data_IF_530561803948
#
_entry.id   IF_530561803948
#
_cell.length_a   1.000
_cell.length_b   1.000
_cell.length_c   1.000
_cell.angle_alpha   90.00
_cell.angle_beta   90.00
_cell.angle_gamma   90.00
#
_symmetry.space_group_name_H-M   'P 1'
#
loop_
_entity.id
_entity.type
_entity.pdbx_description
1 polymer ?
#
# COMPACT_ATOMS: atom_id res chain seq x y z
N UNK A 1 8.04 -3.09 -1.89
CA UNK A 1 9.05 -3.22 -3.24
C UNK A 1 10.00 -3.64 -2.27
N UNK A 2 10.94 -3.28 -2.04
CA UNK A 2 12.34 -3.18 -1.54
C UNK A 2 12.61 -3.84 0.03
N UNK A 3 11.07 -3.81 0.19
CA UNK A 3 10.91 -4.19 1.99
C UNK A 3 11.36 -2.93 3.21
N UNK A 4 11.21 -2.02 2.77
CA UNK A 4 11.27 -0.95 3.88
C UNK A 4 10.18 -1.14 5.05
N UNK A 5 9.05 -1.02 4.58
CA UNK A 5 7.70 -1.32 5.81
C UNK A 5 7.76 -2.69 6.48
N UNK A 6 7.87 -4.04 5.63
CA UNK A 6 8.76 -5.25 6.25
C UNK A 6 9.93 -4.73 7.39
N UNK A 7 10.69 -4.21 7.03
CA UNK A 7 11.63 -4.31 7.87
C UNK A 7 11.47 -3.24 9.01
N UNK A 8 10.71 -2.07 8.76
CA UNK A 8 9.95 -1.03 10.07
C UNK A 8 9.09 -1.88 11.11
N UNK A 9 8.18 -3.20 10.17
CA UNK A 9 7.64 -4.09 11.38
C UNK A 9 8.26 -4.92 12.04
N UNK A 10 9.73 -5.81 11.40
CA UNK A 10 10.70 -6.61 12.17
C UNK A 10 11.64 -5.75 13.14
N UNK A 11 12.05 -4.22 12.88
CA UNK A 11 12.46 -3.27 13.97
C UNK A 11 11.88 -3.70 15.23
N UNK A 12 10.21 -3.00 14.99
CA UNK A 12 9.03 -2.74 16.04
C UNK A 12 9.16 -4.13 16.59
N UNK A 13 9.15 -5.62 16.40
CA UNK A 13 9.18 -6.46 16.68
C UNK A 13 10.69 -7.14 17.54
N UNK A 14 11.60 -6.83 16.46
CA UNK A 14 12.83 -6.85 17.46
C UNK A 14 13.27 -5.99 18.78
N UNK A 15 12.74 -4.73 18.43
CA UNK A 15 12.82 -3.71 19.66
C UNK A 15 12.04 -4.07 20.72
N UNK A 16 10.99 -4.33 20.88
CA UNK A 16 9.65 -4.97 21.71
C UNK A 16 10.29 -6.53 22.29
N UNK A 17 10.68 -7.27 21.58
CA UNK A 17 11.47 -9.05 22.10
C UNK A 17 12.28 -8.66 23.54
N UNK A 18 13.16 -7.73 22.95
CA UNK A 18 14.20 -6.75 23.74
C UNK A 18 13.97 -5.97 24.85
N UNK A 19 12.55 -5.83 25.10
CA UNK A 19 12.38 -4.93 25.76
C UNK A 19 12.70 -3.79 25.84
N UNK A 20 13.35 -2.42 25.14
CA UNK A 20 13.51 -1.56 24.31
C UNK A 20 11.71 -0.56 24.13
N UNK A 21 11.21 -1.19 23.92
CA UNK A 21 9.95 -0.52 23.29
C UNK A 21 8.89 -1.75 24.15
N UNK A 22 7.93 -0.68 24.88
CA UNK A 22 6.86 -1.80 25.10
C UNK A 22 5.91 -2.53 23.49
N UNK A 23 5.67 -3.69 23.48
CA UNK A 23 4.83 -4.42 22.44
C UNK A 23 3.74 -3.49 22.46
N UNK A 24 3.32 -2.93 23.16
CA UNK A 24 1.81 -2.01 23.35
C UNK A 24 1.70 -0.88 22.81
N UNK A 25 2.96 0.21 22.93
CA UNK A 25 3.43 1.16 22.89
C UNK A 25 4.26 1.29 21.03
N UNK A 26 3.63 0.44 20.08
CA UNK A 26 4.38 0.14 19.06
C UNK A 26 3.21 0.82 18.03
N UNK A 27 3.33 1.96 17.73
CA UNK A 27 2.45 3.08 16.45
C UNK A 27 3.14 2.85 15.21
N UNK A 28 1.83 2.68 14.87
CA UNK A 28 2.21 2.49 13.06
C UNK A 28 0.75 3.28 12.47
N UNK A 29 1.55 4.64 11.76
CA UNK A 29 0.81 5.60 11.22
C UNK A 29 1.11 5.18 9.71
N UNK A 30 0.05 4.96 8.55
CA UNK A 30 0.48 4.72 7.27
C UNK A 30 0.05 6.15 6.41
N UNK A 31 1.02 6.89 5.98
CA UNK A 31 0.92 8.40 5.63
C UNK A 31 1.25 8.39 4.13
N UNK A 32 0.87 7.03 3.09
CA UNK A 32 0.82 6.85 1.89
C UNK A 32 -0.37 7.74 0.84
N UNK A 33 -1.14 8.58 1.80
CA UNK A 33 -2.14 9.77 1.40
C UNK A 33 -1.66 10.81 1.72
N UNK A 34 -1.13 11.13 3.36
CA UNK A 34 -0.78 12.34 3.04
C UNK A 34 0.31 13.02 2.80
N UNK A 35 -0.62 14.70 2.36
CA UNK A 35 0.27 15.43 1.29
C UNK A 35 0.56 17.11 2.27
N UNK A 36 0.08 16.59 3.00
CA UNK A 36 0.45 18.08 4.50
C UNK A 36 0.80 17.66 5.66
N UNK A 37 1.27 18.54 6.15
CA UNK A 37 1.30 18.39 8.08
C UNK A 37 0.52 18.25 8.89
N UNK A 38 -0.73 18.92 8.65
CA UNK A 38 -1.77 18.34 8.82
C UNK A 38 -2.33 16.74 8.49
N UNK A 39 -2.67 16.52 7.23
CA UNK A 39 -2.58 15.27 7.38
C UNK A 39 -1.83 13.74 7.86
N UNK A 40 -0.81 14.45 8.19
CA UNK A 40 0.50 13.43 8.81
C UNK A 40 -0.05 13.61 10.60
N UNK A 41 -0.38 14.81 11.39
CA UNK A 41 -1.01 14.69 12.57
C UNK A 41 -2.11 14.43 12.90
N UNK A 42 -2.92 14.36 11.82
CA UNK A 42 -4.32 13.29 12.10
C UNK A 42 -3.53 12.75 12.28
N UNK A 43 -3.19 11.36 11.11
CA UNK A 43 -2.46 9.90 11.06
C UNK A 43 -1.44 9.53 12.35
N UNK A 44 -1.01 10.21 12.80
CA UNK A 44 -0.12 10.32 14.14
C UNK A 44 -1.37 10.14 15.12
N UNK A 45 -1.96 11.27 15.29
CA UNK A 45 -2.93 11.13 16.29
C UNK A 45 -4.02 9.72 16.56
N UNK A 46 -4.31 9.32 15.56
CA UNK A 46 -5.17 8.10 15.38
C UNK A 46 -4.40 7.07 15.30
N UNK A 47 -3.39 6.77 15.03
CA UNK A 47 -2.55 5.81 15.15
C UNK A 47 -1.96 5.60 16.94
N UNK A 48 -1.63 6.51 17.81
CA UNK A 48 -2.07 6.79 18.83
C UNK A 48 -2.86 6.74 19.96
N UNK A 49 -4.27 6.85 18.93
CA UNK A 49 -5.88 7.02 19.78
C UNK A 49 -6.11 7.76 20.14
N UNK A 50 -6.09 8.92 19.74
CA UNK A 50 -6.33 10.02 20.01
C UNK A 50 -7.59 10.95 19.03
N UNK A 51 -8.44 11.10 19.68
CA UNK A 51 -9.66 11.78 18.21
C UNK A 51 -8.64 13.34 17.45
N UNK A 52 -8.97 13.33 16.07
CA UNK A 52 -8.62 14.88 15.33
C UNK A 52 -8.62 15.81 15.83
N UNK A 53 -10.54 15.65 16.68
CA UNK A 53 -10.85 17.13 17.29
C UNK A 53 -10.49 17.30 18.63
N UNK A 54 -9.37 16.65 19.35
CA UNK A 54 -8.36 16.87 20.33
C UNK A 54 -7.12 17.71 19.69
N UNK A 55 -7.08 17.81 18.51
CA UNK A 55 -5.62 18.50 18.10
C UNK A 55 -5.73 20.24 18.11
N UNK A 56 -4.60 20.60 18.43
CA UNK A 56 -4.96 22.21 18.63
C UNK A 56 -5.02 22.60 17.15
N UNK A 57 -5.77 23.73 16.97
CA UNK A 57 -6.09 24.42 15.86
C UNK A 57 -4.12 25.13 15.22
N UNK A 58 -3.83 25.56 16.36
CA UNK A 58 -2.06 25.88 15.59
C UNK A 58 -1.09 25.15 15.57
N UNK A 59 -0.35 25.29 14.04
CA UNK A 59 0.29 24.17 13.93
C UNK A 59 1.03 23.20 14.94
N UNK A 60 1.91 24.61 15.67
CA UNK A 60 2.79 24.58 16.23
C UNK A 60 2.56 23.80 17.77
N UNK A 61 1.72 24.29 17.92
CA UNK A 61 1.00 23.80 19.46
C UNK A 61 0.51 22.25 19.40
N UNK A 62 0.03 21.94 18.26
CA UNK A 62 -0.69 20.42 18.01
C UNK A 62 0.96 19.69 17.37
N UNK A 63 1.63 20.02 16.83
CA UNK A 63 3.30 19.15 17.24
C UNK A 63 3.69 19.29 18.87
N UNK A 64 4.18 20.05 19.60
CA UNK A 64 4.01 20.26 20.17
C UNK A 64 3.45 19.03 21.86
N UNK A 65 2.07 19.30 21.35
CA UNK A 65 1.07 18.26 21.90
C UNK A 65 0.75 16.55 21.64
N UNK A 66 1.55 16.62 20.21
CA UNK A 66 1.34 15.13 19.76
C UNK A 66 2.49 14.73 20.42
N UNK A 67 3.88 15.30 20.24
CA UNK A 67 4.89 15.06 20.71
C UNK A 67 5.02 14.40 22.39
N UNK A 68 4.15 15.40 23.48
CA UNK A 68 3.59 14.75 25.07
C UNK A 68 2.81 13.81 24.92
N UNK A 69 1.88 12.94 23.86
CA UNK A 69 1.16 12.24 24.00
C UNK A 69 2.07 11.32 23.85
N UNK A 70 3.64 11.12 23.19
CA UNK A 70 4.08 9.86 22.99
C UNK A 70 4.68 9.28 24.22
N UNK A 71 4.27 8.14 24.62
CA UNK A 71 4.82 8.19 26.36
C UNK A 71 6.60 7.45 25.90
N UNK A 72 7.00 6.78 26.91
CA UNK A 72 8.66 6.52 27.72
C UNK A 72 8.27 4.87 26.89
N UNK A 73 9.59 4.60 26.14
CA UNK A 73 9.56 3.47 25.56
C UNK A 73 8.72 3.02 24.48
N UNK A 74 8.24 3.77 23.89
CA UNK A 74 7.38 4.10 22.40
C UNK A 74 8.17 3.55 21.18
N UNK A 75 7.45 3.25 20.12
CA UNK A 75 7.97 3.49 19.14
C UNK A 75 6.92 3.64 18.00
N UNK A 76 7.16 5.13 16.83
CA UNK A 76 6.37 5.61 16.47
C UNK A 76 7.09 5.23 14.85
N UNK A 77 6.14 4.74 13.80
CA UNK A 77 6.44 4.09 12.61
C UNK A 77 5.40 5.02 11.35
N UNK A 78 6.15 5.58 11.01
CA UNK A 78 5.69 6.51 10.02
C UNK A 78 5.54 6.34 8.60
N UNK A 79 4.64 5.54 8.14
CA UNK A 79 4.84 4.63 6.70
C UNK A 79 4.91 5.01 5.58
N UNK A 80 5.89 4.85 4.51
CA UNK A 80 5.26 5.60 2.88
C UNK A 80 4.66 6.91 3.19
N UNK A 81 6.19 7.81 4.00
CA UNK A 81 6.23 9.07 3.77
C UNK A 81 6.20 10.23 2.66
N UNK A 82 6.81 9.27 1.20
CA UNK A 82 7.10 9.89 0.57
C UNK A 82 6.20 11.26 -0.18
N UNK A 83 4.62 11.27 -0.10
CA UNK A 83 3.94 12.02 -0.34
C UNK A 83 3.79 13.47 0.61
N UNK A 84 3.66 13.20 1.53
CA UNK A 84 4.06 13.85 3.21
C UNK A 84 5.37 14.80 2.97
N UNK A 85 6.48 14.02 2.46
CA UNK A 85 7.47 14.89 2.50
C UNK A 85 7.71 15.48 1.40
N UNK A 86 7.16 15.62 -0.05
CA UNK A 86 7.36 15.93 -0.84
C UNK A 86 6.18 16.90 -0.94
N UNK A 87 5.17 16.87 -0.86
CA UNK A 87 4.31 17.88 -0.64
C UNK A 87 4.16 19.16 0.69
N UNK A 88 4.33 18.20 1.93
CA UNK A 88 3.90 19.34 2.90
C UNK A 88 5.09 20.01 3.36
N UNK A 89 6.40 19.89 2.88
CA UNK A 89 7.77 20.17 2.49
C UNK A 89 8.24 20.92 4.48
N UNK A 90 8.38 21.93 4.65
CA UNK A 90 9.18 22.20 6.19
C UNK A 90 8.46 21.61 7.25
N UNK A 91 7.01 22.41 7.01
CA UNK A 91 5.88 22.10 7.73
C UNK A 91 5.72 20.38 8.44
N UNK A 92 6.10 19.75 7.47
CA UNK A 92 5.90 17.91 7.92
C UNK A 92 7.65 17.96 8.62
N UNK A 93 8.26 18.46 8.03
CA UNK A 93 9.83 18.10 8.70
C UNK A 93 9.71 18.44 9.94
N UNK A 94 9.37 19.83 10.36
CA UNK A 94 9.71 20.37 11.60
C UNK A 94 8.37 19.41 12.46
N UNK A 95 7.30 18.99 12.02
CA UNK A 95 6.67 18.37 13.26
C UNK A 95 7.24 16.52 13.42
N UNK A 96 7.92 16.45 12.47
CA UNK A 96 8.70 14.93 12.64
C UNK A 96 10.19 15.09 13.38
N UNK A 97 10.73 16.49 13.24
CA UNK A 97 11.82 16.95 14.08
C UNK A 97 11.28 16.89 15.98
N UNK A 98 10.00 17.71 15.69
CA UNK A 98 9.42 17.71 17.10
C UNK A 98 9.06 16.00 17.98
N UNK A 99 8.62 14.96 16.84
CA UNK A 99 8.15 13.87 17.50
C UNK A 99 9.40 13.33 17.88
N UNK A 100 10.57 13.28 17.23
CA UNK A 100 11.72 12.64 17.69
C UNK A 100 12.37 13.34 19.14
N UNK A 101 12.12 14.62 19.19
CA UNK A 101 12.91 15.70 20.23
C UNK A 101 11.63 15.33 21.41
N UNK A 102 10.63 14.78 21.50
CA UNK A 102 9.84 14.17 22.54
C UNK A 102 10.61 14.38 23.90
N UNK A 103 10.21 14.41 24.98
CA UNK A 103 11.10 14.39 26.30
C UNK A 103 10.77 13.30 26.58
N UNK A 104 9.70 12.09 26.40
CA UNK A 104 9.32 11.17 26.99
C UNK A 104 10.72 10.42 25.70
N UNK A 105 11.52 10.69 24.58
CA UNK A 105 12.07 9.88 23.72
C UNK A 105 11.97 8.74 23.29
N UNK A 106 10.56 8.78 22.23
CA UNK A 106 10.60 7.70 21.51
C UNK A 106 11.30 7.56 20.60
N UNK A 107 11.08 6.05 20.18
CA UNK A 107 11.76 5.72 19.08
C UNK A 107 11.06 6.09 17.29
N UNK A 108 11.37 6.90 16.70
CA UNK A 108 11.00 7.32 15.49
C UNK A 108 11.55 6.41 14.36
N UNK A 109 10.62 6.05 13.31
CA UNK A 109 10.81 5.22 11.77
C UNK A 109 10.00 6.23 10.92
N UNK A 110 11.13 6.56 10.21
CA UNK A 110 9.81 6.93 8.84
C UNK A 110 10.34 6.20 7.64
N UNK A 111 9.65 5.67 7.13
CA UNK A 111 10.02 4.94 5.44
C UNK A 111 9.54 5.80 4.73
N UNK A 112 10.46 6.36 3.50
CA UNK A 112 9.81 6.95 2.57
C UNK A 112 10.72 6.78 0.95
N UNK A 113 10.65 6.77 0.32
CA UNK A 113 11.24 7.20 -1.06
C UNK A 113 12.34 8.34 -1.28
N UNK A 114 11.74 9.29 -0.33
CA UNK A 114 12.47 10.53 -0.38
C UNK A 114 13.36 10.86 0.88
N UNK A 115 13.97 11.45 0.96
CA UNK A 115 14.72 12.43 2.12
C UNK A 115 14.00 13.01 2.56
N UNK A 116 13.62 12.94 4.25
CA UNK A 116 13.11 14.24 5.06
C UNK A 116 13.46 14.54 4.97
N UNK A 117 15.15 14.90 5.11
CA UNK A 117 15.95 16.27 4.95
C UNK A 117 16.13 17.01 6.34
N UNK A 118 15.62 16.15 7.67
CA UNK A 118 16.09 16.62 8.66
C UNK A 118 17.10 15.49 9.29
N UNK A 119 18.21 16.24 10.51
CA UNK A 119 19.21 16.16 10.62
C UNK A 119 18.71 14.79 12.18
N UNK A 120 17.94 15.22 12.70
CA UNK A 120 17.63 14.16 13.41
C UNK A 120 16.95 12.70 13.22
N UNK A 121 16.62 12.35 11.62
CA UNK A 121 15.92 11.13 11.67
C UNK A 121 16.99 11.44 10.01
N UNK A 122 18.04 10.58 10.67
CA UNK A 122 19.25 10.35 9.39
C UNK A 122 18.54 8.87 8.51
N UNK A 123 18.66 9.86 7.36
CA UNK A 123 18.64 8.69 6.65
C UNK A 123 19.32 7.55 6.26
N UNK A 124 18.55 6.18 6.53
CA UNK A 124 19.64 4.77 6.10
C UNK A 124 18.81 3.86 4.95
N UNK A 125 19.86 3.84 3.54
CA UNK A 125 19.55 3.25 2.51
C UNK A 125 19.65 1.91 2.70
N UNK A 126 18.40 1.21 1.96
CA UNK A 126 17.82 -0.07 2.45
C UNK A 126 18.30 -0.90 1.32
N UNK A 127 19.37 -1.59 1.11
CA UNK A 127 20.16 -1.86 0.16
C UNK A 127 19.44 -3.03 -0.69
N UNK A 128 19.80 -3.33 -1.46
CA UNK A 128 19.11 -4.62 -2.46
C UNK A 128 19.70 -5.88 -1.62
N UNK A 129 19.23 -6.80 -2.35
CA UNK A 129 19.52 -8.39 -0.97
C UNK A 129 20.85 -8.69 -2.23
N UNK A 130 22.11 -9.16 -1.44
CA UNK A 130 22.88 -9.99 -1.56
C UNK A 130 22.52 -10.96 -2.26
N UNK A 131 23.34 -11.85 -3.24
CA UNK A 131 23.11 -12.34 -4.51
C UNK A 131 22.67 -14.29 -3.67
N UNK A 132 23.63 -14.46 -2.34
CA UNK A 132 23.22 -15.46 -1.30
C UNK A 132 21.33 -14.89 -0.96
N UNK A 133 21.12 -14.38 -0.52
CA UNK A 133 20.29 -14.03 0.15
C UNK A 133 18.95 -13.86 -0.97
N UNK A 134 18.97 -13.27 -1.63
CA UNK A 134 18.58 -13.62 -2.70
C UNK A 134 17.84 -14.97 -3.67
N UNK A 135 18.55 -15.63 -3.65
CA UNK A 135 18.98 -17.41 -4.21
C UNK A 135 18.02 -17.96 -2.63
N UNK A 136 17.93 -17.86 -1.43
CA UNK A 136 17.63 -18.25 -0.45
C UNK A 136 16.27 -17.76 -0.20
N UNK A 137 15.86 -16.76 -0.42
CA UNK A 137 14.42 -15.94 -0.61
C UNK A 137 14.07 -16.72 -1.67
N UNK A 138 14.14 -16.76 -2.67
CA UNK A 138 13.59 -17.87 -4.15
C UNK A 138 13.43 -18.77 -3.50
N UNK A 139 14.32 -19.89 -3.22
CA UNK A 139 14.07 -20.92 -2.91
C UNK A 139 13.14 -21.30 -1.79
N UNK A 140 12.69 -20.37 -0.38
CA UNK A 140 11.66 -20.03 0.25
C UNK A 140 10.00 -19.80 -1.10
N UNK A 141 10.38 -19.16 -1.72
CA UNK A 141 9.10 -18.86 -2.38
C UNK A 141 8.66 -19.84 -3.23
N UNK A 142 9.57 -19.92 -3.75
CA UNK A 142 9.14 -20.90 -4.41
C UNK A 142 9.17 -22.31 -3.95
N UNK A 143 9.19 -22.98 -2.70
CA UNK A 143 9.00 -23.91 -2.33
C UNK A 143 9.99 -25.26 -2.46
N UNK A 144 10.87 -24.85 -2.78
CA UNK A 144 11.71 -25.86 -3.07
C UNK A 144 12.74 -26.39 -1.55
N UNK A 145 12.73 -27.93 -1.31
CA UNK A 145 12.89 -28.87 -0.09
C UNK A 145 13.96 -29.80 -0.76
N UNK A 146 14.95 -30.17 -0.07
CA UNK A 146 15.02 -31.27 0.13
C UNK A 146 15.98 -31.58 -2.04
N UNK A 147 15.56 -32.65 -2.84
CA UNK A 147 16.01 -33.24 -3.73
C UNK A 147 16.05 -32.07 -4.78
N UNK A 148 14.42 -31.29 -4.41
CA UNK A 148 14.15 -30.11 -5.14
C UNK A 148 15.32 -28.79 -5.61
N UNK A 149 16.23 -28.80 -4.13
CA UNK A 149 16.99 -28.00 -4.52
C UNK A 149 18.39 -27.88 -4.97
N UNK A 150 18.32 -29.09 -5.94
CA UNK A 150 19.47 -29.47 -7.14
C UNK A 150 18.85 -29.30 -8.41
N UNK A 151 17.25 -29.04 -8.39
CA UNK A 151 16.43 -29.09 -9.95
C UNK A 151 16.80 -27.18 -10.72
N UNK A 152 17.02 -26.37 -10.04
CA UNK A 152 17.14 -24.86 -10.53
C UNK A 152 18.16 -24.87 -11.25
N UNK A 153 19.03 -24.95 -12.62
CA UNK A 153 20.17 -24.24 -12.86
C UNK A 153 20.24 -23.05 -12.14
N UNK A 154 21.67 -23.20 -10.93
CA UNK A 154 21.92 -21.95 -10.58
C UNK A 154 22.62 -20.61 -11.88
N UNK A 155 23.00 -20.59 -12.50
CA UNK A 155 23.33 -19.68 -13.85
C UNK A 155 22.31 -18.99 -13.84
N UNK A 156 21.56 -19.62 -14.24
CA UNK A 156 19.75 -19.40 -14.90
C UNK A 156 19.18 -18.40 -13.58
N UNK A 157 18.79 -18.90 -12.66
CA UNK A 157 18.81 -18.69 -11.39
C UNK A 157 19.22 -17.11 -11.07
N UNK A 158 20.67 -17.02 -11.52
CA UNK A 158 21.24 -15.62 -10.96
C UNK A 158 21.07 -14.86 -11.76
N UNK A 159 20.78 -14.94 -12.88
CA UNK A 159 20.28 -14.60 -14.41
C UNK A 159 18.82 -13.89 -14.14
N UNK A 160 18.24 -14.39 -13.73
CA UNK A 160 16.71 -13.79 -13.47
C UNK A 160 16.58 -12.97 -12.31
N UNK A 161 17.23 -13.29 -11.24
CA UNK A 161 17.55 -12.71 -9.93
C UNK A 161 18.28 -11.75 -10.23
N UNK A 162 19.11 -11.16 -10.84
CA UNK A 162 19.98 -10.05 -11.42
C UNK A 162 18.43 -9.39 -12.45
N UNK A 163 18.10 -9.98 -13.38
CA UNK A 163 16.87 -9.31 -14.22
C UNK A 163 15.70 -8.50 -13.49
N UNK A 164 15.24 -8.71 -12.05
CA UNK A 164 14.72 -7.99 -11.10
C UNK A 164 15.23 -7.51 -9.84
N UNK A 165 16.35 -6.87 -9.66
CA UNK A 165 17.56 -6.00 -9.56
C UNK A 165 17.29 -6.64 -8.17
N UNK A 166 17.07 -8.07 -7.78
CA UNK A 166 17.11 -9.05 -6.21
C UNK A 166 16.32 -8.13 -5.43
N UNK A 167 15.15 -7.46 -6.01
CA UNK A 167 14.40 -6.95 -5.12
C UNK A 167 13.48 -7.95 -4.04
N UNK A 168 13.29 -7.75 -2.74
CA UNK A 168 12.08 -9.07 -2.39
C UNK A 168 11.01 -9.49 -3.09
N UNK A 169 10.13 -7.88 -3.59
CA UNK A 169 8.72 -8.41 -3.86
C UNK A 169 8.67 -9.41 -5.29
N UNK A 170 10.00 -8.99 -6.40
CA UNK A 170 10.14 -9.28 -7.56
C UNK A 170 10.93 -10.80 -7.36
N UNK A 171 11.48 -10.94 -6.24
CA UNK A 171 11.49 -12.48 -6.29
C UNK A 171 10.52 -12.88 -6.19
N UNK A 172 9.90 -12.83 -4.72
CA UNK A 172 8.49 -13.97 -4.55
C UNK A 172 7.57 -14.03 -5.20
N UNK A 173 7.35 -12.86 -6.35
CA UNK A 173 6.80 -13.15 -7.59
C UNK A 173 7.49 -14.08 -9.07
N UNK A 174 8.71 -14.42 -8.69
CA UNK A 174 9.45 -15.16 -9.26
C UNK A 174 9.41 -16.19 -8.80
N UNK A 175 9.57 -16.39 -7.80
CA UNK A 175 9.03 -17.88 -7.37
C UNK A 175 7.90 -18.65 -7.07
N UNK A 176 6.62 -17.61 -7.24
CA UNK A 176 5.80 -18.06 -7.50
C UNK A 176 5.48 -18.42 -9.49
N UNK A 177 5.93 -17.66 -10.01
CA UNK A 177 6.57 -18.03 -11.51
C UNK A 177 7.16 -19.60 -11.73
N UNK A 178 8.06 -19.60 -11.46
CA UNK A 178 9.17 -20.68 -11.42
C UNK A 178 7.94 -21.80 -10.85
N UNK A 179 6.77 -21.76 -9.61
CA UNK A 179 6.21 -22.99 -8.87
C UNK A 179 5.46 -23.54 -10.31
N UNK A 180 4.98 -22.47 -10.87
CA UNK A 180 3.72 -22.79 -11.90
C UNK A 180 4.17 -23.16 -13.01
N UNK A 181 5.45 -22.74 -13.63
CA UNK A 181 5.90 -23.37 -15.09
C UNK A 181 6.76 -24.74 -14.96
N UNK A 182 7.22 -25.00 -13.61
CA UNK A 182 8.14 -26.00 -13.14
C UNK A 182 9.29 -26.34 -14.14
N UNK A 183 10.00 -25.07 -14.69
CA UNK A 183 11.23 -24.91 -15.49
C UNK A 183 12.46 -24.65 -14.63
N UNK A 184 12.82 -25.69 -15.18
CA UNK A 184 14.04 -25.98 -13.95
C UNK A 184 15.30 -25.25 -14.77
N UNK A 185 15.17 -25.07 -15.87
CA UNK A 185 16.38 -24.63 -16.52
C UNK A 185 16.19 -22.92 -16.73
N UNK A 186 15.45 -22.33 -16.14
CA UNK A 186 14.46 -21.05 -16.38
C UNK A 186 14.57 -21.10 -17.67
N UNK A 187 15.03 -21.08 -18.54
CA UNK A 187 14.76 -20.93 -19.98
C UNK A 187 13.79 -20.04 -20.84
N UNK A 188 12.89 -20.55 -20.47
CA UNK A 188 11.11 -19.86 -20.99
C UNK A 188 11.02 -18.91 -20.07
N UNK A 189 11.81 -18.80 -18.57
CA UNK A 189 11.46 -17.43 -17.98
C UNK A 189 12.30 -16.21 -18.10
N UNK A 190 13.64 -16.68 -18.24
CA UNK A 190 14.48 -15.63 -18.91
C UNK A 190 13.70 -14.86 -20.36
N UNK A 191 13.58 -15.51 -20.95
CA UNK A 191 13.22 -15.53 -22.56
C UNK A 191 11.53 -14.40 -22.12
N UNK A 192 10.64 -14.61 -21.54
CA UNK A 192 9.93 -13.63 -21.13
C UNK A 192 10.17 -12.23 -20.94
N UNK A 193 11.30 -12.63 -19.54
CA UNK A 193 11.89 -11.32 -18.57
C UNK A 193 12.89 -10.19 -19.79
N UNK A 194 13.50 -11.00 -20.70
CA UNK A 194 14.12 -10.19 -21.57
C UNK A 194 12.94 -9.41 -22.99
N UNK A 195 12.03 -10.11 -22.88
CA UNK A 195 10.82 -9.70 -23.78
C UNK A 195 10.08 -8.49 -23.05
N UNK A 196 9.79 -8.85 -21.78
CA UNK A 196 9.24 -7.56 -21.33
C UNK A 196 9.87 -6.54 -20.52
N UNK A 197 11.33 -6.64 -20.39
CA UNK A 197 12.68 -5.82 -20.47
C UNK A 197 12.34 -4.92 -21.03
N UNK A 198 12.78 -4.91 -22.18
CA UNK A 198 12.98 -4.05 -23.62
C UNK A 198 11.70 -3.41 -23.29
N UNK A 199 9.96 -3.53 -23.40
CA UNK A 199 9.22 -2.77 -23.37
C UNK A 199 8.85 -2.11 -21.99
N UNK A 200 9.49 -2.37 -20.81
CA UNK A 200 9.39 -1.81 -19.91
C UNK A 200 10.13 -0.68 -19.46
N UNK A 201 11.50 -0.93 -20.02
CA UNK A 201 12.62 -0.22 -19.76
C UNK A 201 12.76 0.70 -20.87
N UNK A 202 12.32 1.32 -21.90
CA UNK A 202 11.92 2.19 -22.99
C UNK A 202 10.49 2.84 -22.72
N UNK A 203 9.63 2.12 -21.51
CA UNK A 203 8.60 3.12 -21.51
C UNK A 203 9.10 4.36 -20.49
N UNK A 204 8.90 5.46 -20.83
CA UNK A 204 9.24 6.87 -20.27
C UNK A 204 8.25 6.71 -19.43
N UNK A 205 6.86 6.43 -18.93
CA UNK A 205 6.11 6.64 -17.94
C UNK A 205 6.25 5.60 -17.42
N UNK A 206 7.25 4.76 -16.78
CA UNK A 206 7.43 3.96 -15.68
C UNK A 206 8.21 4.67 -14.79
N UNK A 207 8.46 4.65 -13.50
CA UNK A 207 9.70 5.04 -12.99
C UNK A 207 10.19 4.34 -12.30
N UNK A 208 11.83 4.78 -12.68
CA UNK A 208 12.98 3.79 -12.86
C UNK A 208 12.82 3.30 -11.38
N UNK A 209 12.70 4.00 -10.31
CA UNK A 209 12.29 3.07 -8.88
C UNK A 209 11.32 1.72 -9.07
N UNK A 210 10.50 1.82 -10.16
CA UNK A 210 9.41 0.20 -9.42
C UNK A 210 9.66 -0.42 -10.83
N UNK A 211 10.71 -0.36 -12.08
CA UNK A 211 10.69 -1.13 -13.35
C UNK A 211 10.85 -2.72 -12.64
N UNK A 212 12.00 -2.67 -12.03
CA UNK A 212 12.37 -4.06 -11.53
C UNK A 212 11.32 -4.38 -10.91
N UNK A 213 10.12 -4.07 -10.26
CA UNK A 213 9.17 -4.45 -9.73
C UNK A 213 8.43 -4.73 -10.61
N UNK A 214 7.72 -3.93 -11.89
CA UNK A 214 6.80 -4.25 -12.70
C UNK A 214 7.08 -5.62 -13.74
N UNK A 215 8.00 -5.91 -13.52
CA UNK A 215 8.52 -7.07 -14.37
C UNK A 215 8.18 -8.20 -13.92
N UNK A 216 8.38 -8.59 -12.38
CA UNK A 216 7.50 -9.27 -11.86
C UNK A 216 5.97 -9.58 -11.91
N UNK A 217 5.27 -8.25 -11.62
CA UNK A 217 4.01 -7.66 -11.74
C UNK A 217 3.34 -8.52 -13.28
N UNK A 218 4.13 -8.10 -14.14
CA UNK A 218 4.04 -8.47 -15.64
C UNK A 218 3.54 -10.10 -16.17
N UNK A 219 4.69 -10.95 -15.58
CA UNK A 219 4.26 -12.11 -15.38
C UNK A 219 3.76 -12.59 -14.75
N UNK A 220 3.40 -12.12 -13.71
CA UNK A 220 2.29 -12.71 -12.83
C UNK A 220 1.20 -12.35 -13.53
N UNK A 221 0.63 -11.19 -14.07
CA UNK A 221 -0.55 -10.88 -14.77
C UNK A 221 -0.44 -11.34 -16.06
N UNK A 222 0.11 -11.79 -16.47
CA UNK A 222 0.39 -12.81 -17.75
C UNK A 222 -0.72 -14.23 -17.68
N UNK A 223 0.25 -14.68 -16.38
CA UNK A 223 -0.98 -15.90 -16.14
C UNK A 223 -1.92 -15.59 -15.38
N UNK A 224 -1.99 -14.68 -14.71
CA UNK A 224 -3.87 -14.39 -13.98
C UNK A 224 -4.47 -14.16 -15.30
N UNK A 225 -4.23 -13.76 -16.75
CA UNK A 225 -5.20 -13.60 -17.80
C UNK A 225 -5.22 -14.78 -18.50
N UNK A 226 -4.14 -15.69 -18.52
CA UNK A 226 -4.40 -17.13 -19.45
C UNK A 226 -5.05 -18.10 -18.12
N UNK A 227 -5.43 -17.72 -17.01
CA UNK A 227 -6.40 -18.73 -15.94
C UNK A 227 -7.40 -17.74 -16.29
N UNK A 228 -7.59 -16.44 -15.86
CA UNK A 228 -9.10 -16.02 -16.25
C UNK A 228 -8.71 -14.05 -16.32
N UNK A 229 -9.18 -14.30 -17.18
CA UNK A 229 -9.75 -12.82 -18.05
C UNK A 229 -10.62 -11.81 -17.04
N UNK A 230 -12.00 -12.56 -16.56
CA UNK A 230 -12.42 -12.04 -15.72
C UNK A 230 -11.54 -11.26 -14.20
N UNK A 231 -10.48 -12.37 -13.80
CA UNK A 231 -9.72 -11.80 -12.57
C UNK A 231 -8.43 -10.92 -13.32
N UNK A 232 -8.19 -11.17 -14.05
CA UNK A 232 -7.58 -10.22 -15.16
C UNK A 232 -7.99 -8.85 -14.97
N UNK A 233 -9.36 -8.44 -15.38
CA UNK A 233 -10.10 -7.74 -15.56
C UNK A 233 -10.67 -6.79 -13.88
N UNK A 234 -10.99 -7.70 -13.53
CA UNK A 234 -10.62 -7.61 -12.07
C UNK A 234 -9.48 -6.42 -11.17
N UNK A 235 -8.46 -7.10 -11.19
CA UNK A 235 -6.96 -6.60 -11.23
C UNK A 235 -6.58 -5.41 -11.55
N UNK A 236 -7.27 -4.89 -13.03
CA UNK A 236 -7.08 -3.82 -13.07
C UNK A 236 -8.36 -2.90 -12.74
N UNK A 237 -9.39 -3.00 -12.26
CA UNK A 237 -10.30 -2.67 -11.80
C UNK A 237 -9.64 -2.04 -10.32
N UNK A 238 -9.44 -3.02 -9.42
CA UNK A 238 -8.76 -2.74 -8.08
C UNK A 238 -7.92 -1.43 -8.30
N UNK A 239 -7.42 -1.12 -9.64
CA UNK A 239 -6.55 0.20 -9.24
C UNK A 239 -7.31 1.75 -9.05
N UNK A 240 -8.48 1.59 -9.26
CA UNK A 240 -9.55 2.55 -8.65
C UNK A 240 -9.85 2.66 -7.51
N UNK A 241 -9.19 1.86 -6.30
CA UNK A 241 -9.67 1.65 -5.07
C UNK A 241 -8.08 2.15 -4.44
N UNK A 242 -7.95 3.59 -4.25
CA UNK A 242 -6.32 3.48 -4.12
C UNK A 242 -6.15 3.39 -2.48
N UNK A 243 -7.29 2.98 -1.44
CA UNK A 243 -7.19 2.96 0.03
C UNK A 243 -7.59 1.37 0.03
N UNK A 244 -7.53 0.60 -1.67
CA UNK A 244 -8.32 -0.92 -1.87
C UNK A 244 -9.76 -1.25 -1.32
N UNK A 245 -10.18 -2.11 -1.62
CA UNK A 245 -11.79 -2.22 -1.57
C UNK A 245 -11.74 -3.59 -0.82
N UNK A 246 -12.63 -3.28 0.05
CA UNK A 246 -13.15 -4.78 1.51
C UNK A 246 -14.05 -5.50 0.36
N UNK A 247 -14.13 -6.78 1.31
CA UNK A 247 -14.73 -8.15 0.44
C UNK A 247 -16.20 -7.52 0.43
N UNK A 248 -16.87 -7.09 1.12
CA UNK A 248 -18.30 -6.43 1.19
C UNK A 248 -17.80 -5.26 -0.05
N UNK A 249 -17.50 -4.50 -0.27
CA UNK A 249 -17.96 -3.85 -1.46
C UNK A 249 -17.42 -5.01 -2.95
N UNK A 250 -16.39 -5.13 -2.83
CA UNK A 250 -16.09 -6.58 -3.92
C UNK A 250 -17.36 -7.41 -4.15
N UNK A 251 -18.32 -7.81 -3.21
CA UNK A 251 -19.11 -8.38 -4.14
C UNK A 251 -20.37 -7.56 -4.10
N UNK A 252 -20.43 -5.90 -3.99
CA UNK A 252 -21.68 -5.18 -4.14
C UNK A 252 -21.31 -4.68 -5.87
N UNK A 253 -19.86 -4.74 -5.90
CA UNK A 253 -19.76 -3.95 -7.31
C UNK A 253 -19.35 -5.21 -8.42
N UNK A 254 -19.00 -6.35 -7.90
CA UNK A 254 -18.32 -7.36 -8.72
C UNK A 254 -19.71 -8.73 -9.07
N UNK A 255 -20.27 -8.86 -8.06
CA UNK A 255 -21.11 -9.70 -7.51
C UNK A 255 -21.01 -11.00 -6.92
N UNK A 256 -21.47 -12.07 -6.70
CA UNK A 256 -21.29 -13.47 -6.53
C UNK A 256 -19.88 -13.94 -7.01
N UNK A 257 -19.73 -13.92 -8.15
CA UNK A 257 -17.93 -14.36 -8.30
C UNK A 257 -16.69 -13.45 -7.87
N UNK A 258 -17.30 -12.67 -7.33
CA UNK A 258 -15.82 -11.26 -7.02
C UNK A 258 -15.01 -12.04 -5.90
N UNK A 259 -15.56 -12.73 -4.54
CA UNK A 259 -14.76 -13.74 -3.63
C UNK A 259 -13.09 -14.60 -4.62
N UNK A 260 -14.32 -15.17 -5.72
CA UNK A 260 -13.15 -16.53 -6.68
C UNK A 260 -12.02 -16.03 -7.29
N UNK A 261 -12.20 -14.71 -7.36
CA UNK A 261 -12.01 -13.47 -8.83
C UNK A 261 -10.60 -13.05 -7.81
N UNK A 262 -10.99 -12.42 -6.47
CA UNK A 262 -10.10 -12.32 -5.41
C UNK A 262 -9.11 -12.75 -4.89
N UNK A 263 -9.37 -13.89 -4.71
CA UNK A 263 -8.77 -15.43 -4.70
C UNK A 263 -7.51 -15.74 -5.77
N UNK A 264 -8.10 -15.72 -6.81
CA UNK A 264 -7.37 -16.05 -7.80
C UNK A 264 -6.35 -14.87 -8.08
N UNK A 265 -6.09 -13.56 -7.82
CA UNK A 265 -5.48 -12.63 -7.66
C UNK A 265 -4.55 -12.74 -7.03
N UNK A 266 -4.74 -12.86 -5.59
CA UNK A 266 -4.02 -13.14 -4.61
C UNK A 266 -3.29 -14.19 -4.43
N UNK A 267 -3.62 -15.26 -5.17
CA UNK A 267 -3.33 -16.83 -5.22
C UNK A 267 -1.55 -16.55 -6.53
N UNK A 268 -2.01 -15.09 -7.18
CA UNK A 268 -0.67 -14.49 -8.05
C UNK A 268 0.27 -14.10 -7.50
N UNK A 269 0.17 -13.49 -5.58
CA UNK A 269 1.15 -12.55 -4.65
C UNK A 269 0.38 -10.72 -5.33
N UNK A 270 -0.65 -11.18 -6.16
CA UNK A 270 -0.86 -9.17 -6.75
C UNK A 270 -1.58 -8.68 -5.82
N UNK A 271 -1.79 -9.11 -4.77
CA UNK A 271 -2.86 -8.21 -3.75
C UNK A 271 -1.96 -8.59 -2.05
N UNK A 272 -1.88 -7.24 -1.51
CA UNK A 272 -1.70 -7.55 0.22
C UNK A 272 -3.27 -7.74 1.04
N UNK A 273 -3.06 -7.92 2.15
CA UNK A 273 -4.15 -7.49 3.15
C UNK A 273 -3.86 -7.18 4.08
N UNK A 274 -4.27 -5.51 4.32
CA UNK A 274 -3.64 -4.57 4.89
C UNK A 274 -4.66 -5.29 6.73
N UNK A 275 -5.84 -5.61 6.21
CA UNK A 275 -6.84 -6.21 6.91
C UNK A 275 -7.33 -7.60 6.63
N UNK A 276 -8.16 -8.26 7.04
CA UNK A 276 -8.36 -9.60 6.71
C UNK A 276 -9.33 -9.40 5.58
N UNK A 277 -9.90 -8.72 5.72
CA UNK A 277 -10.97 -8.57 4.71
C UNK A 277 -10.70 -7.20 3.58
N UNK A 278 -9.69 -6.32 3.84
CA UNK A 278 -9.49 -5.25 2.15
C UNK A 278 -8.26 -5.95 2.02
N UNK A 279 -8.69 -5.98 0.48
CA UNK A 279 -7.79 -5.90 -0.70
C UNK A 279 -7.05 -4.65 -1.02
N UNK A 280 -5.85 -4.80 -0.81
CA UNK A 280 -4.77 -3.49 -1.28
C UNK A 280 -4.03 -3.89 -2.28
N UNK A 281 -4.08 -2.92 -3.49
CA UNK A 281 -2.80 -2.87 -4.37
C UNK A 281 -1.64 -2.14 -3.90
N UNK A 282 -0.62 -2.74 -3.98
CA UNK A 282 0.46 -1.89 -3.55
C UNK A 282 0.86 -1.00 -4.87
N UNK A 283 1.67 0.26 -4.27
CA UNK A 283 1.87 0.95 -5.50
C UNK A 283 2.20 1.12 -6.66
N UNK A 284 3.31 0.48 -6.79
CA UNK A 284 3.78 -0.06 -7.96
C UNK A 284 2.88 -1.01 -8.47
N UNK A 285 2.09 -2.06 -7.94
CA UNK A 285 0.79 -2.82 -8.84
C UNK A 285 -0.26 -1.98 -9.21
N UNK A 286 -0.69 -0.75 -8.49
CA UNK A 286 -1.88 0.10 -8.46
C UNK A 286 -1.12 0.56 -10.18
N UNK A 287 0.21 1.45 -10.20
CA UNK A 287 0.38 1.86 -11.75
C UNK A 287 0.78 0.80 -12.50
N UNK A 288 1.03 -0.38 -12.79
CA UNK A 288 0.71 -1.33 -13.62
C UNK A 288 -0.62 -2.06 -13.94
N UNK A 289 -1.60 -2.04 -13.07
CA UNK A 289 -2.99 -2.18 -13.24
C UNK A 289 -3.78 -1.48 -13.71
N UNK A 290 -3.79 0.02 -13.38
CA UNK A 290 -4.30 1.21 -14.34
C UNK A 290 -4.05 1.28 -15.51
N UNK A 291 -2.81 0.92 -16.14
CA UNK A 291 -2.23 0.48 -17.77
C UNK A 291 -3.22 -0.29 -18.40
N UNK A 292 -4.18 -1.85 -17.47
CA UNK A 292 -4.67 -2.56 -18.05
C UNK A 292 -6.32 -2.02 -18.06
N UNK A 293 -6.61 -1.28 -17.49
CA UNK A 293 -7.85 -0.73 -17.98
C UNK A 293 -8.29 -0.83 -19.02
N UNK A 294 -8.74 -1.13 -19.66
CA UNK A 294 -9.68 -1.26 -21.26
C UNK A 294 -10.75 0.08 -20.77
N UNK A 295 -10.08 0.78 -21.98
CA UNK A 295 -10.82 2.20 -22.36
C UNK A 295 -10.53 3.00 -21.37
N UNK A 296 -9.15 2.84 -20.16
CA UNK A 296 -8.53 3.78 -19.69
C UNK A 296 -9.48 4.35 -17.89
N UNK A 297 -8.54 4.83 -17.39
CA UNK A 297 -9.26 5.45 -15.81
C UNK A 297 -10.80 6.14 -15.40
N UNK A 298 -10.80 6.85 -16.89
CA UNK A 298 -12.31 7.57 -17.32
C UNK A 298 -13.71 6.08 -17.27
N UNK A 299 -13.22 5.59 -18.21
CA UNK A 299 -14.29 4.93 -18.78
C UNK A 299 -14.58 3.44 -17.81
N UNK A 300 -13.60 3.04 -16.77
CA UNK A 300 -13.82 2.04 -15.73
C UNK A 300 -14.72 2.67 -14.66
N UNK A 301 -13.97 4.53 -14.44
CA UNK A 301 -15.05 5.16 -13.44
C UNK A 301 -16.64 5.16 -13.88
N UNK A 302 -16.67 5.66 -15.31
CA UNK A 302 -18.20 5.60 -15.73
C UNK A 302 -18.97 4.28 -15.38
N UNK A 303 -18.24 3.17 -15.37
CA UNK A 303 -18.81 2.20 -15.60
C UNK A 303 -19.42 1.16 -13.91
N UNK A 304 -18.77 2.18 -13.08
CA UNK A 304 -18.51 1.63 -11.34
C UNK A 304 -18.99 2.76 -10.76
N UNK A 305 -18.86 4.18 -11.36
CA UNK A 305 -19.38 4.97 -10.45
C UNK A 305 -20.34 4.73 -9.44
N UNK A 306 -21.36 4.44 -10.13
CA UNK A 306 -22.79 5.10 -9.13
C UNK A 306 -23.07 3.83 -8.49
N UNK A 307 -22.35 2.74 -8.45
CA UNK A 307 -22.58 1.42 -7.87
C UNK A 307 -21.25 1.94 -6.63
N UNK A 308 -20.37 2.23 -6.91
CA UNK A 308 -19.42 2.43 -6.00
C UNK A 308 -19.79 3.77 -4.92
N UNK A 309 -20.22 4.79 -5.41
CA UNK A 309 -20.82 5.37 -4.48
C UNK A 309 -21.54 4.99 -3.53
N UNK A 310 -23.03 4.36 -4.24
CA UNK A 310 -24.21 4.30 -3.30
C UNK A 310 -23.63 2.73 -1.96
N UNK A 311 -22.41 2.06 -2.26
CA UNK A 311 -21.66 1.23 -1.66
C UNK A 311 -21.33 2.17 -0.60
N UNK A 312 -20.10 2.69 -1.14
CA UNK A 312 -19.20 3.85 0.42
C UNK A 312 -20.37 4.48 0.61
N UNK A 313 -20.92 5.44 0.51
CA UNK A 313 -21.98 6.09 1.35
C UNK A 313 -22.63 5.33 2.71
N UNK A 314 -23.15 4.23 2.38
CA UNK A 314 -23.59 2.81 3.60
C UNK A 314 -22.49 2.59 4.30
N UNK A 315 -21.27 2.20 3.59
CA UNK A 315 -20.25 1.99 4.14
C UNK A 315 -19.52 3.22 5.29
N UNK A 316 -19.62 4.13 4.83
CA UNK A 316 -19.11 5.66 5.35
C UNK A 316 -20.11 5.86 6.65
N UNK A 317 -21.71 5.63 6.31
CA UNK A 317 -22.73 5.42 7.88
C UNK A 317 -22.10 4.18 8.78
N UNK A 318 -21.74 3.10 8.08
CA UNK A 318 -21.65 2.27 8.82
C UNK A 318 -20.26 2.62 9.94
N UNK A 319 -18.68 3.30 9.38
CA UNK A 319 -18.16 4.03 10.27
C UNK A 319 -18.51 4.77 11.19
N UNK A 320 -19.53 5.83 11.18
CA UNK A 320 -19.54 6.77 11.48
C UNK A 320 -20.15 6.38 12.79
N UNK A 321 -21.32 5.37 12.39
CA UNK A 321 -21.73 4.88 13.54
C UNK A 321 -21.11 3.96 15.31
N UNK A 322 -19.60 3.29 13.91
CA UNK A 322 -18.36 2.74 14.67
C UNK A 322 -17.85 3.61 15.53
N UNK A 323 -17.60 5.21 14.89
CA UNK A 323 -17.31 5.69 16.12
C UNK A 323 -17.74 6.23 16.69
N UNK A 324 -18.93 6.69 16.58
CA UNK A 324 -20.02 7.12 17.64
C UNK A 324 -20.12 6.46 19.05
N UNK A 325 -19.89 5.41 18.64
CA UNK A 325 -20.07 4.07 19.77
C UNK A 325 -18.68 4.12 21.25
N UNK A 326 -18.36 5.15 20.51
CA UNK A 326 -16.76 5.11 22.11
C UNK A 326 -15.95 3.69 22.59
N UNK A 327 -14.96 4.03 22.93
CA UNK A 327 -14.02 3.02 23.65
C UNK A 327 -12.82 2.79 22.87
N UNK A 328 -12.73 1.19 23.60
CA UNK A 328 -11.27 0.70 22.60
C UNK A 328 -11.50 0.47 20.79
N UNK A 329 -12.65 0.21 20.53
CA UNK A 329 -13.16 0.10 19.11
C UNK A 329 -12.96 0.87 18.14
N UNK A 330 -13.10 2.23 18.76
CA UNK A 330 -13.08 3.40 18.48
C UNK A 330 -11.79 3.65 17.48
N UNK A 331 -10.69 3.11 17.88
CA UNK A 331 -9.29 2.96 17.44
C UNK A 331 -9.09 2.58 16.28
N UNK A 332 -9.85 1.28 16.64
CA UNK A 332 -9.81 0.12 15.16
C UNK A 332 -10.99 0.16 13.71
N UNK A 333 -12.02 1.19 14.24
CA UNK A 333 -12.67 2.05 13.40
C UNK A 333 -12.27 3.37 12.31
N UNK A 334 -11.07 3.78 13.31
CA UNK A 334 -10.59 5.20 13.11
C UNK A 334 -9.51 4.92 12.05
N UNK A 335 -9.02 3.95 12.43
CA UNK A 335 -7.77 3.37 11.72
C UNK A 335 -8.21 2.53 9.92
N UNK A 336 -9.45 2.17 10.53
CA UNK A 336 -9.99 1.41 9.32
C UNK A 336 -10.57 2.27 8.17
N UNK A 337 -11.36 3.76 8.82
CA UNK A 337 -12.18 4.53 8.08
C UNK A 337 -10.30 5.41 7.38
N UNK A 338 -9.27 5.44 7.63
CA UNK A 338 -7.99 5.97 7.44
C UNK A 338 -7.54 5.23 6.40
N UNK A 339 -7.74 3.53 6.22
CA UNK A 339 -6.84 2.85 5.31
C UNK A 339 -7.99 3.01 3.99
N UNK A 340 -9.19 3.32 4.09
CA UNK A 340 -10.04 3.28 2.89
C UNK A 340 -10.16 5.04 2.75
N UNK A 341 -9.75 5.97 3.29
CA UNK A 341 -10.05 7.22 3.11
C UNK A 341 -9.93 7.84 1.70
N UNK A 342 -8.68 7.18 1.44
CA UNK A 342 -8.47 7.96 -0.64
C UNK A 342 -9.13 6.97 -1.53
N UNK A 343 -10.10 6.23 -1.17
CA UNK A 343 -10.63 5.44 -1.90
C UNK A 343 -12.38 6.31 -1.99
N UNK A 344 -12.67 6.37 -0.87
CA UNK A 344 -14.29 7.28 -0.14
C UNK A 344 -13.90 8.46 -0.72
N UNK A 345 -12.65 9.06 -0.71
CA UNK A 345 -12.39 10.74 -1.70
C UNK A 345 -12.65 10.43 -3.05
N UNK A 346 -12.02 9.54 -3.85
CA UNK A 346 -11.62 8.87 -5.26
C UNK A 346 -12.97 9.18 -5.32
N UNK A 347 -14.22 8.15 -5.00
CA UNK A 347 -15.81 8.17 -5.36
C UNK A 347 -16.22 9.35 -5.48
N UNK A 348 -16.26 10.28 -4.18
CA UNK A 348 -16.71 11.09 -3.88
C UNK A 348 -16.75 12.24 -4.74
N UNK A 349 -15.40 12.56 -5.06
CA UNK A 349 -14.90 13.65 -6.19
C UNK A 349 -15.22 13.03 -7.38
N UNK A 350 -15.11 12.14 -7.62
CA UNK A 350 -16.23 11.40 -9.09
C UNK A 350 -17.97 11.59 -9.21
N UNK A 351 -18.07 11.66 -8.20
CA UNK A 351 -20.13 11.72 -7.81
C UNK A 351 -19.68 12.98 -7.74
N UNK A 352 -19.20 14.31 -7.60
CA UNK A 352 -19.22 15.47 -7.53
C UNK A 352 -19.38 16.16 -9.24
N UNK A 353 -17.43 15.51 -9.31
CA UNK A 353 -18.11 15.95 -10.47
C UNK A 353 -18.97 15.40 -12.16
N UNK A 354 -19.58 14.40 -11.73
CA UNK A 354 -20.57 13.92 -12.59
C UNK A 354 -22.25 13.99 -11.97
N UNK A 355 -22.51 14.89 -11.01
CA UNK A 355 -23.70 15.48 -10.76
C UNK A 355 -24.23 16.10 -11.52
N UNK A 356 -25.64 15.99 -12.15
CA UNK A 356 -25.96 16.42 -12.94
C UNK A 356 -26.97 17.67 -12.60
N UNK A 357 -26.91 18.82 -13.01
CA UNK A 357 -27.80 20.18 -12.91
C UNK A 357 -29.04 20.02 -13.67
N UNK A 358 -30.16 19.93 -12.21
CA UNK A 358 -31.22 20.15 -12.19
C UNK A 358 -31.41 21.62 -13.01
N UNK A 359 -32.56 21.51 -13.64
CA UNK A 359 -32.82 23.31 -13.85
C UNK A 359 -33.49 23.95 -12.63
N UNK A 360 -34.14 23.60 -11.48
CA UNK A 360 -34.37 23.89 -10.67
C UNK A 360 -33.23 24.29 -9.73
N UNK A 361 -32.24 23.84 -9.52
CA UNK A 361 -31.05 24.01 -8.57
C UNK A 361 -29.50 24.53 -9.22
N UNK A 362 -29.08 25.29 -9.29
CA UNK A 362 -27.01 25.41 -9.51
C UNK A 362 -26.78 24.47 -8.73
N UNK A 363 -25.41 23.94 -9.55
CA UNK A 363 -24.52 22.48 -9.44
C UNK A 363 -23.98 22.82 -7.55
N UNK A 364 -25.04 22.52 -6.79
CA UNK A 364 -24.99 22.53 -5.33
C UNK A 364 -25.07 21.04 -4.85
N UNK A 365 -23.97 20.10 -4.05
CA UNK A 365 -23.01 18.56 -3.52
C UNK A 365 -24.84 18.13 -2.85
N UNK A 366 -25.11 17.29 -3.65
CA UNK A 366 -26.20 16.30 -3.50
C UNK A 366 -25.67 15.21 -2.49
N UNK A 367 -24.11 14.94 -2.90
CA UNK A 367 -23.31 13.40 -2.37
C UNK A 367 -22.35 14.21 -1.14
N UNK A 368 -22.35 14.99 -1.25
CA UNK A 368 -21.35 15.68 0.13
C UNK A 368 -22.04 16.45 0.96
N UNK A 369 -23.38 16.55 1.47
CA UNK A 369 -24.20 16.86 2.32
C UNK A 369 -24.47 15.40 3.19
N UNK A 370 -24.19 14.33 2.38
CA UNK A 370 -24.51 12.89 3.39
C UNK A 370 -23.01 11.96 3.66
N UNK A 371 -22.49 12.66 2.92
CA UNK A 371 -20.71 11.94 3.44
C UNK A 371 -20.74 13.06 4.29
#
# INVERSE_FOLDING_TARGET
GIGKSELARESARWLAERGWVDARRCYFAPLAEARSATDVRVAVALAIGVGPDQLPQDGDQANDWLAQQLPRRSLLVLDEAENAVEAGGRAVRDLMERLVQAESRPLVIVTSQKDVGSRALPAYAVQRMRSADAVRMFVQCAGLDGADLARPDRTHLAEALDFVDRVPRAIELLGAEWRYRHDADFSGLIADLHRHRDRILRDPHYPDEVKSVTLGVQLAYDRLAQRSLDAAALFADLSLFPGGLNEAGALALYGAAAPRLLRMIEDQSLLERPYPDLFYLPTPFRHFAERQLTGGAAAAQQRLGMQALAFYEDWVEALDRGLQGGGDAMGAVAARYLAELSTIEAWAAWGLANEAATESRPRAPQLVANL
#
